data_IF_964595895804
#
_entry.id   IF_964595895804
#
_cell.length_a   1.000
_cell.length_b   1.000
_cell.length_c   1.000
_cell.angle_alpha   90.00
_cell.angle_beta   90.00
_cell.angle_gamma   90.00
#
_symmetry.space_group_name_H-M   'P 1'
#
loop_
_entity.id
_entity.type
_entity.pdbx_description
1 polymer ?
#
# COMPACT_ATOMS: atom_id res chain seq x y z
N UNK A 1 31.39 -26.85 -24.88
CA UNK A 1 30.30 -26.17 -25.09
C UNK A 1 29.97 -25.43 -23.25
N UNK A 2 30.68 -24.11 -23.69
CA UNK A 2 30.07 -23.48 -21.84
C UNK A 2 28.95 -22.93 -22.29
N UNK A 3 27.82 -22.99 -20.97
CA UNK A 3 26.71 -22.43 -20.89
C UNK A 3 26.40 -21.89 -20.17
N UNK A 4 25.72 -20.29 -20.94
CA UNK A 4 25.52 -19.41 -20.01
C UNK A 4 24.75 -19.19 -19.57
N UNK A 5 24.29 -19.39 -18.26
CA UNK A 5 23.91 -19.26 -17.24
C UNK A 5 22.82 -17.80 -17.06
N UNK A 6 22.30 -17.75 -17.91
CA UNK A 6 22.05 -16.12 -17.54
C UNK A 6 21.43 -15.85 -15.78
N UNK A 7 22.53 -15.14 -15.44
CA UNK A 7 22.13 -15.01 -14.20
C UNK A 7 21.40 -13.73 -14.09
N UNK A 8 19.62 -13.83 -14.09
CA UNK A 8 19.20 -12.74 -14.12
C UNK A 8 19.03 -12.04 -12.51
N UNK A 9 20.15 -11.23 -12.53
CA UNK A 9 20.34 -10.79 -11.18
C UNK A 9 18.87 -10.53 -10.58
N UNK A 10 18.48 -10.68 -9.40
CA UNK A 10 17.29 -10.11 -9.02
C UNK A 10 17.29 -8.73 -8.93
N UNK A 11 16.19 -8.37 -9.44
CA UNK A 11 15.94 -6.63 -9.47
C UNK A 11 16.14 -5.94 -7.89
N UNK A 12 17.12 -5.44 -7.59
CA UNK A 12 17.36 -5.30 -6.05
C UNK A 12 16.30 -4.90 -5.40
N UNK A 13 15.23 -5.31 -4.97
CA UNK A 13 13.90 -5.16 -4.25
C UNK A 13 14.08 -3.74 -2.96
N UNK A 14 13.79 -2.33 -3.15
CA UNK A 14 13.97 -1.60 -2.57
C UNK A 14 13.62 -2.36 -1.21
N UNK A 15 13.66 -1.91 -0.38
CA UNK A 15 13.42 -2.22 1.17
C UNK A 15 12.24 -1.46 1.52
N UNK A 16 11.23 -1.68 2.43
CA UNK A 16 10.18 -1.18 2.86
C UNK A 16 10.53 0.21 3.52
N UNK A 17 10.24 1.14 3.38
CA UNK A 17 10.23 2.27 4.74
C UNK A 17 9.85 2.01 6.00
N UNK A 18 10.85 2.41 6.81
CA UNK A 18 10.74 2.10 8.03
C UNK A 18 9.33 3.38 8.41
N UNK A 19 8.47 3.21 9.10
CA UNK A 19 7.68 4.39 10.03
C UNK A 19 7.82 4.50 10.87
N UNK A 20 7.53 5.44 11.78
CA UNK A 20 8.19 5.77 13.17
C UNK A 20 6.64 5.20 13.59
N UNK A 21 7.20 4.47 15.08
CA UNK A 21 6.07 3.99 15.80
C UNK A 21 5.34 4.70 17.05
N UNK A 22 6.06 5.75 17.11
CA UNK A 22 5.90 6.97 18.33
C UNK A 22 5.40 8.52 17.74
N UNK A 23 5.46 9.53 18.95
CA UNK A 23 5.07 10.62 18.37
C UNK A 23 3.96 11.40 17.52
N UNK A 24 3.19 10.42 17.56
CA UNK A 24 1.72 10.89 17.05
C UNK A 24 0.59 10.61 18.31
N UNK A 25 -0.61 10.79 18.48
CA UNK A 25 -1.76 10.31 19.18
C UNK A 25 -2.61 9.07 18.50
N UNK A 26 -2.33 8.14 19.74
CA UNK A 26 -3.43 6.98 19.26
C UNK A 26 -5.31 7.67 19.25
N UNK A 27 -5.55 7.30 18.04
CA UNK A 27 -7.01 7.69 18.29
C UNK A 27 -7.47 6.36 19.15
N UNK A 28 -8.57 6.42 20.16
CA UNK A 28 -9.37 5.78 21.15
C UNK A 28 -10.04 4.47 19.59
N UNK A 29 -9.82 2.98 20.15
CA UNK A 29 -10.71 2.49 18.90
C UNK A 29 -11.96 2.34 19.13
N UNK A 30 -12.85 3.34 19.92
CA UNK A 30 -14.19 3.24 20.39
C UNK A 30 -14.69 4.38 19.25
N UNK A 31 -13.87 5.32 18.62
CA UNK A 31 -14.15 6.10 17.91
C UNK A 31 -14.10 5.30 16.37
N UNK A 32 -15.75 6.30 16.00
CA UNK A 32 -15.51 5.56 14.16
C UNK A 32 -14.28 6.17 13.55
N UNK A 33 -13.96 5.76 12.95
CA UNK A 33 -13.27 6.45 11.38
C UNK A 33 -14.05 6.48 10.68
N UNK A 34 -14.06 6.76 9.17
CA UNK A 34 -14.79 7.63 8.44
C UNK A 34 -15.70 6.57 7.42
N UNK A 35 -14.77 5.39 6.81
CA UNK A 35 -15.68 4.74 6.31
C UNK A 35 -17.15 4.07 7.32
N UNK A 36 -16.20 3.81 8.82
CA UNK A 36 -17.01 3.43 9.92
C UNK A 36 -18.54 4.21 10.18
N UNK A 37 -18.52 5.34 9.42
CA UNK A 37 -19.93 6.23 9.81
C UNK A 37 -20.72 6.20 8.29
N UNK A 38 -20.50 5.44 7.55
CA UNK A 38 -21.37 5.28 6.49
C UNK A 38 -22.58 4.41 7.09
N UNK A 39 -24.08 5.00 6.18
CA UNK A 39 -24.83 3.93 6.46
C UNK A 39 -25.49 2.53 6.53
N UNK A 40 -24.09 2.24 5.63
CA UNK A 40 -23.86 0.15 4.88
C UNK A 40 -23.15 -0.02 5.55
N UNK A 41 -22.21 0.38 6.18
CA UNK A 41 -20.70 0.08 6.59
C UNK A 41 -20.70 -1.50 7.24
N UNK A 42 -20.19 -2.69 6.70
CA UNK A 42 -20.07 -3.74 7.07
C UNK A 42 -18.87 -4.51 7.46
N UNK A 43 -17.91 -4.49 8.58
CA UNK A 43 -16.76 -4.48 8.77
C UNK A 43 -15.83 -5.36 8.22
N UNK A 44 -17.15 -6.88 7.60
CA UNK A 44 -16.23 -7.78 6.73
C UNK A 44 -16.49 -7.69 5.36
N UNK A 45 -17.12 -6.66 5.04
CA UNK A 45 -16.96 -5.99 3.34
C UNK A 45 -15.64 -5.18 2.95
N UNK A 46 -14.96 -4.62 4.23
CA UNK A 46 -14.01 -3.97 4.11
C UNK A 46 -12.59 -4.25 4.22
N UNK A 47 -11.60 -4.27 3.34
CA UNK A 47 -10.03 -4.42 3.45
C UNK A 47 -9.70 -3.96 4.91
N UNK A 48 -9.01 -4.49 5.48
CA UNK A 48 -8.88 -3.65 7.02
C UNK A 48 -7.00 -2.96 6.56
N UNK A 49 -6.65 -2.45 5.63
CA UNK A 49 -5.64 -2.02 5.09
C UNK A 49 -5.10 -0.57 5.99
N UNK A 50 -3.61 -0.95 6.50
CA UNK A 50 -3.37 0.01 7.67
C UNK A 50 -1.68 0.65 6.73
N UNK A 51 -1.46 1.99 7.15
CA UNK A 51 0.23 2.51 6.66
C UNK A 51 0.93 1.51 7.18
N UNK A 52 1.89 1.42 6.61
CA UNK A 52 3.24 0.32 6.79
C UNK A 52 2.81 -0.91 6.02
N UNK A 53 1.41 -1.41 6.05
CA UNK A 53 1.10 -3.01 5.10
C UNK A 53 2.12 -3.12 3.76
N UNK A 54 3.03 -4.09 3.21
CA UNK A 54 3.54 -4.35 2.14
C UNK A 54 2.45 -5.32 1.63
N UNK A 55 1.83 -5.02 0.32
CA UNK A 55 0.58 -5.91 -0.37
C UNK A 55 1.77 -5.95 -1.53
N UNK A 56 1.38 -7.70 -1.72
CA UNK A 56 2.46 -8.57 -2.47
C UNK A 56 3.72 -8.07 -2.91
N UNK A 57 4.47 -8.22 -1.66
CA UNK A 57 5.75 -7.92 -1.32
C UNK A 57 6.13 -6.61 -2.38
N UNK A 58 5.36 -5.61 -2.93
CA UNK A 58 5.79 -5.05 -3.77
C UNK A 58 4.95 -3.75 -3.73
N UNK A 59 4.04 -3.44 -3.13
CA UNK A 59 3.39 -1.73 -2.89
C UNK A 59 3.50 -1.86 -1.17
N UNK A 60 4.51 -0.87 -0.96
CA UNK A 60 3.98 -0.43 0.35
C UNK A 60 3.23 0.76 0.69
N UNK A 61 2.17 0.61 1.44
CA UNK A 61 1.05 1.70 1.82
C UNK A 61 1.68 2.61 2.52
N UNK A 62 1.28 4.14 2.00
CA UNK A 62 2.23 5.11 2.96
C UNK A 62 0.82 6.44 3.13
N UNK A 63 0.12 6.36 3.08
CA UNK A 63 -1.19 7.44 3.17
C UNK A 63 -2.32 6.72 2.58
N UNK A 64 -3.76 7.26 3.32
CA UNK A 64 -4.67 7.25 3.01
C UNK A 64 -4.73 8.31 2.44
N UNK A 65 -5.84 8.20 0.86
CA UNK A 65 -5.54 9.54 0.36
C UNK A 65 -7.26 9.91 -0.13
N UNK A 66 -8.03 8.71 0.36
CA UNK A 66 -9.79 9.07 0.33
C UNK A 66 -10.35 7.62 0.58
N UNK A 67 -11.64 8.20 0.81
CA UNK A 67 -12.63 7.20 0.82
C UNK A 67 -14.05 7.26 0.49
N UNK A 68 -14.64 5.98 0.15
CA UNK A 68 -16.16 6.58 -0.40
C UNK A 68 -16.70 5.19 0.33
N UNK A 69 -18.41 4.90 -0.41
CA UNK A 69 -19.24 4.06 0.18
C UNK A 69 -18.53 2.85 -0.25
N UNK A 70 -17.68 2.66 -1.09
CA UNK A 70 -17.51 1.10 -1.20
C UNK A 70 -15.84 0.73 -2.06
N UNK A 71 -15.13 1.97 -1.21
CA UNK A 71 -13.81 2.25 -2.10
C UNK A 71 -12.63 2.92 -1.23
N UNK A 72 -12.19 2.40 -0.62
CA UNK A 72 -10.61 3.36 -0.34
C UNK A 72 -9.34 3.19 -1.23
N UNK A 73 -9.15 4.60 -1.30
CA UNK A 73 -7.75 5.22 -2.58
C UNK A 73 -6.72 5.23 -1.21
N UNK A 74 -5.72 4.89 -1.64
CA UNK A 74 -4.67 4.31 -0.84
C UNK A 74 -3.01 4.84 -1.69
N UNK A 75 -2.09 5.86 -1.11
CA UNK A 75 -0.98 5.82 -1.74
C UNK A 75 -0.12 4.58 -1.11
N UNK A 76 0.50 3.97 -2.43
CA UNK A 76 1.63 3.41 -2.33
C UNK A 76 3.04 3.58 -2.58
N UNK A 77 4.13 3.10 -2.57
CA UNK A 77 5.41 2.82 -2.77
C UNK A 77 5.74 1.53 -3.77
N UNK A 78 5.98 1.88 -4.88
CA UNK A 78 6.02 0.76 -5.74
C UNK A 78 8.17 0.24 -4.67
N UNK A 79 8.41 -1.16 -4.41
CA UNK A 79 9.72 -1.75 -3.86
C UNK A 79 10.18 -2.18 -4.93
N UNK A 80 9.55 -2.55 -6.25
CA UNK A 80 10.24 -3.33 -7.61
C UNK A 80 10.57 -2.03 -8.53
N UNK A 81 10.03 -1.18 -8.49
CA UNK A 81 10.10 -0.30 -9.34
C UNK A 81 11.91 0.70 -9.21
N UNK A 82 12.89 -0.03 -10.22
CA UNK A 82 14.36 0.86 -9.90
C UNK A 82 14.25 1.76 -10.60
N UNK A 83 14.96 2.71 -9.91
CA UNK A 83 15.06 4.21 -10.78
C UNK A 83 16.61 4.44 -11.62
N UNK A 84 15.87 3.68 -12.90
CA UNK A 84 16.79 3.71 -13.86
C UNK A 84 16.86 5.79 -14.36
N UNK A 85 17.63 6.40 -14.11
CA UNK A 85 17.89 7.18 -14.69
C UNK A 85 16.62 7.95 -15.58
N UNK A 86 15.91 8.74 -15.24
CA UNK A 86 14.72 9.84 -15.59
C UNK A 86 13.43 9.83 -15.21
N UNK A 87 12.91 10.57 -14.66
CA UNK A 87 11.23 10.54 -14.25
C UNK A 87 10.17 9.79 -15.00
N UNK A 88 10.12 9.24 -13.85
CA UNK A 88 8.79 8.81 -13.56
C UNK A 88 8.06 8.55 -12.11
N UNK A 89 7.44 9.01 -11.61
CA UNK A 89 6.77 9.69 -9.99
C UNK A 89 6.45 7.91 -9.65
N UNK A 90 7.27 7.65 -8.73
CA UNK A 90 7.65 6.23 -7.51
C UNK A 90 5.99 5.73 -7.13
N UNK A 91 5.25 6.91 -7.62
CA UNK A 91 3.67 6.55 -6.78
C UNK A 91 2.80 6.01 -7.91
N UNK A 92 1.83 4.66 -8.02
CA UNK A 92 1.20 4.03 -8.15
C UNK A 92 -0.45 4.26 -7.82
N UNK A 93 -1.18 4.57 -8.47
CA UNK A 93 -2.63 4.97 -7.84
C UNK A 93 -3.27 3.24 -8.00
N UNK A 94 -3.76 2.66 -6.59
CA UNK A 94 -4.49 1.01 -7.01
C UNK A 94 -5.71 1.48 -6.17
N UNK A 95 -6.98 1.35 -7.17
CA UNK A 95 -8.31 0.96 -6.33
C UNK A 95 -8.52 -0.23 -6.22
N UNK A 96 -8.25 -0.33 -4.66
CA UNK A 96 -9.04 -1.98 -4.28
C UNK A 96 -10.89 -1.88 -4.66
N UNK A 97 -11.34 -2.35 -5.10
CA UNK A 97 -12.63 -2.79 -5.33
C UNK A 97 -13.09 -4.39 -4.40
N UNK A 98 -13.74 -4.06 -3.65
CA UNK A 98 -14.52 -5.28 -2.68
C UNK A 98 -15.15 -5.97 -4.45
N UNK A 99 -15.41 -7.45 -4.54
CA UNK A 99 -16.00 -7.76 -5.39
C UNK A 99 -17.15 -8.67 -4.65
N UNK A 100 -18.16 -8.52 -5.06
CA UNK A 100 -19.43 -9.33 -4.98
C UNK A 100 -19.19 -10.62 -4.78
#
# INVERSE_FOLDING_TARGET
MISLRRVSSPTAAIMPRRFPTTGFELIDPAIKIEEETLPYYEEHEYYPMQIRNVVDDHYQVVAKLGYGATSTVWLARDLRKWEVLGAQSPYSYTKAQSGT
#
